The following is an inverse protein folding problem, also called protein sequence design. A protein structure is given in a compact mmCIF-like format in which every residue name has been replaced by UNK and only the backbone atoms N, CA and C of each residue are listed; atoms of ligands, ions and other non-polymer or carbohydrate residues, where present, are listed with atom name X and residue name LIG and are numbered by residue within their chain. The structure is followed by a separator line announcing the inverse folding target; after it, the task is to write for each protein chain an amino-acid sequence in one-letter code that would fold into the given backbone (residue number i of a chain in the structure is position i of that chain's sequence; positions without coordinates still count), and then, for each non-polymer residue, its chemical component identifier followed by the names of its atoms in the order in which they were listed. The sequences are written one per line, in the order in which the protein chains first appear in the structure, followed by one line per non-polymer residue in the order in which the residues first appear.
data_IF_673511110292
#
_entry.id   IF_673511110292
#
_cell.length_a   1.000
_cell.length_b   1.000
_cell.length_c   1.000
_cell.angle_alpha   90.00
_cell.angle_beta   90.00
_cell.angle_gamma   90.00
#
_symmetry.space_group_name_H-M   'P 1'
#
loop_
_entity.id
_entity.type
_entity.pdbx_description
1 polymer ?
#
# COMPACT_ATOMS: atom_id res chain seq x y z
N UNK A 1 10.94 -24.39 41.79
CA UNK A 1 12.56 -24.11 41.50
C UNK A 1 11.83 -23.01 40.41
N UNK A 2 12.43 -21.55 40.54
CA UNK A 2 12.13 -20.41 39.21
C UNK A 2 13.47 -19.96 39.09
N UNK A 3 13.82 -19.89 38.15
CA UNK A 3 14.82 -19.31 37.44
C UNK A 3 14.24 -17.96 36.99
N UNK A 4 14.78 -16.57 37.27
CA UNK A 4 14.90 -15.57 36.68
C UNK A 4 15.94 -15.19 35.83
N UNK A 5 15.59 -14.76 34.69
CA UNK A 5 16.67 -13.67 33.46
C UNK A 5 16.27 -12.65 33.03
N UNK A 6 17.16 -11.78 33.18
CA UNK A 6 17.23 -10.39 32.99
C UNK A 6 17.62 -10.10 31.78
N UNK A 7 17.20 -9.91 30.72
CA UNK A 7 17.65 -9.26 29.68
C UNK A 7 18.10 -7.90 29.38
N UNK A 8 19.19 -7.66 29.29
CA UNK A 8 19.10 -6.33 28.65
C UNK A 8 19.84 -6.01 27.30
N UNK A 9 19.11 -5.26 26.93
CA UNK A 9 19.11 -4.50 25.23
C UNK A 9 20.27 -3.51 25.17
N UNK A 10 21.71 -3.83 25.26
CA UNK A 10 22.58 -2.20 25.08
C UNK A 10 22.18 -1.75 23.87
N UNK A 11 22.15 -2.39 22.69
CA UNK A 11 21.93 -1.40 21.46
C UNK A 11 21.29 -1.75 20.71
N UNK A 12 20.11 -1.31 19.59
CA UNK A 12 19.65 -1.98 18.38
C UNK A 12 20.04 -0.76 17.17
N UNK A 13 21.46 -2.40 17.00
CA UNK A 13 21.49 -1.95 15.76
C UNK A 13 20.25 -2.27 14.38
N UNK A 14 20.09 -1.37 14.21
CA UNK A 14 18.60 -1.51 12.99
C UNK A 14 18.40 -0.30 12.66
N UNK A 15 19.30 0.25 11.16
CA UNK A 15 18.81 1.55 10.49
C UNK A 15 17.43 0.82 9.79
N UNK A 16 16.51 1.43 10.58
CA UNK A 16 14.80 1.20 9.55
C UNK A 16 14.66 2.02 8.77
N UNK A 17 15.67 2.00 7.39
CA UNK A 17 15.36 2.61 6.44
C UNK A 17 14.03 2.88 5.70
N UNK A 18 13.42 3.77 6.02
CA UNK A 18 12.21 4.22 5.77
C UNK A 18 12.69 4.12 4.03
N UNK A 19 11.86 3.29 3.69
CA UNK A 19 11.83 2.61 2.30
C UNK A 19 11.30 4.31 1.70
N UNK A 20 11.50 4.67 1.04
CA UNK A 20 10.65 5.59 0.46
C UNK A 20 10.72 5.04 -0.91
N UNK A 21 8.95 4.84 -1.16
CA UNK A 21 8.04 4.09 -2.44
C UNK A 21 8.13 5.24 -3.49
N UNK A 22 8.80 4.81 -4.59
CA UNK A 22 8.13 5.87 -5.09
C UNK A 22 7.19 4.93 -5.72
N UNK A 23 5.91 5.99 -5.84
CA UNK A 23 4.80 5.28 -6.65
C UNK A 23 4.10 5.77 -7.94
N UNK A 24 5.04 6.88 -8.47
CA UNK A 24 5.02 7.41 -9.58
C UNK A 24 5.56 6.75 -11.04
N UNK A 25 5.82 5.48 -10.70
CA UNK A 25 6.37 4.45 -11.45
C UNK A 25 5.54 3.01 -11.07
N UNK A 26 5.88 2.04 -12.09
CA UNK A 26 5.49 0.35 -11.36
C UNK A 26 6.75 0.48 -10.37
N UNK A 27 5.93 -0.72 -9.42
CA UNK A 27 6.83 -1.10 -8.74
C UNK A 27 7.79 -2.28 -9.56
N UNK A 28 8.91 -2.93 -8.81
CA UNK A 28 9.73 -3.39 -9.56
C UNK A 28 9.29 -5.40 -9.39
N UNK A 29 8.96 -4.95 -8.00
CA UNK A 29 8.21 -6.60 -7.68
C UNK A 29 6.95 -6.70 -8.19
N UNK A 30 6.14 -5.97 -8.81
CA UNK A 30 5.08 -6.25 -10.01
C UNK A 30 3.73 -6.35 -9.16
N UNK A 31 3.87 -5.53 -7.64
CA UNK A 31 3.10 -5.44 -6.63
C UNK A 31 1.72 -4.80 -7.28
N UNK A 32 1.78 -3.56 -7.97
CA UNK A 32 1.05 -2.68 -8.35
C UNK A 32 -0.04 -3.00 -9.42
N UNK A 33 -1.36 -2.90 -9.35
CA UNK A 33 -2.10 -3.94 -10.37
C UNK A 33 -3.38 -3.20 -10.56
N UNK A 34 -3.02 -1.98 -10.16
CA UNK A 34 -3.66 -0.25 -11.05
C UNK A 34 -3.22 1.17 -10.85
N UNK A 35 -3.79 1.63 -11.80
CA UNK A 35 -3.43 3.23 -11.55
C UNK A 35 -4.11 4.44 -11.14
N UNK A 36 -4.08 4.67 -10.44
CA UNK A 36 -4.69 5.90 -10.15
C UNK A 36 -4.62 7.00 -10.19
N UNK A 37 -5.17 7.97 -11.09
CA UNK A 37 -4.87 9.62 -11.63
C UNK A 37 -5.51 10.34 -10.46
N UNK A 38 -4.86 11.08 -9.67
CA UNK A 38 -5.27 11.93 -8.86
C UNK A 38 -4.89 13.44 -9.13
N UNK A 39 -5.31 14.63 -10.01
CA UNK A 39 -4.89 15.45 -10.25
C UNK A 39 -3.80 15.48 -11.27
N UNK A 40 -3.92 14.85 -12.17
CA UNK A 40 -3.77 14.62 -13.62
C UNK A 40 -2.46 13.67 -13.13
N UNK A 41 -1.97 13.41 -11.70
CA UNK A 41 -0.51 12.32 -11.37
C UNK A 41 -1.39 11.30 -11.56
N UNK A 42 0.09 10.16 -11.92
CA UNK A 42 -0.02 8.76 -11.68
C UNK A 42 0.56 7.92 -10.58
N UNK A 43 -0.16 7.76 -9.98
CA UNK A 43 0.29 6.66 -8.75
C UNK A 43 0.17 5.13 -8.53
N UNK A 44 0.83 4.72 -9.02
CA UNK A 44 0.93 3.05 -8.94
C UNK A 44 0.80 2.38 -7.72
N UNK A 45 -0.23 1.21 -7.17
CA UNK A 45 -0.70 1.31 -6.17
C UNK A 45 -1.40 -0.20 -6.42
N UNK A 46 -1.22 -1.25 -5.08
CA UNK A 46 -1.71 -2.44 -5.50
C UNK A 46 -3.29 -2.35 -4.32
N UNK A 47 -4.84 -2.81 -5.79
CA UNK A 47 -5.85 -2.80 -5.15
C UNK A 47 -5.90 -3.59 -4.12
N UNK A 48 -5.82 -4.75 -3.67
CA UNK A 48 -5.51 -5.21 -2.46
C UNK A 48 -4.99 -5.01 -1.22
N UNK A 49 -3.74 -4.20 -1.18
CA UNK A 49 -3.59 -3.11 -0.13
C UNK A 49 -4.31 -2.17 0.08
N UNK A 50 -5.27 -1.59 -0.81
CA UNK A 50 -5.91 -0.08 -0.62
C UNK A 50 -7.91 -0.70 -0.10
N UNK A 51 -7.67 -1.63 -0.78
CA UNK A 51 -9.34 -2.62 -0.28
C UNK A 51 -9.15 -3.06 1.37
N UNK A 52 -8.46 -3.40 1.47
CA UNK A 52 -7.74 -3.87 3.56
C UNK A 52 -7.81 -2.43 3.93
N UNK A 53 -7.53 -1.78 3.67
CA UNK A 53 -6.89 -0.55 4.40
C UNK A 53 -8.24 0.57 4.42
N UNK A 54 -9.28 0.21 3.27
CA UNK A 54 -10.82 1.01 3.31
C UNK A 54 -11.86 0.66 2.39
N UNK A 55 -12.85 0.39 3.31
CA UNK A 55 -13.89 -0.04 2.20
C UNK A 55 -14.46 0.68 1.05
N UNK A 56 -14.02 1.73 1.23
CA UNK A 56 -13.91 2.48 -0.41
C UNK A 56 -13.96 2.21 -1.68
N UNK A 57 -12.30 1.73 -1.15
CA UNK A 57 -11.52 1.25 -2.14
C UNK A 57 -11.88 -0.49 -2.89
N UNK A 58 -12.50 -1.34 -1.56
CA UNK A 58 -12.67 -2.42 -1.66
C UNK A 58 -13.68 -2.86 -2.45
N UNK A 59 -15.04 -1.69 -1.94
CA UNK A 59 -16.07 -1.67 -2.89
C UNK A 59 -15.73 -1.17 -4.40
N UNK A 60 -14.64 -0.08 -4.43
CA UNK A 60 -14.37 0.23 -5.88
C UNK A 60 -13.70 -0.71 -6.68
N UNK A 61 -13.25 -1.31 -6.41
CA UNK A 61 -12.28 -2.47 -7.14
C UNK A 61 -12.72 -3.89 -7.04
N UNK A 62 -13.89 -4.44 -6.60
CA UNK A 62 -14.29 -5.73 -6.17
C UNK A 62 -15.69 -5.86 -6.44
N UNK A 63 -16.64 -4.57 -5.90
CA UNK A 63 -17.78 -4.71 -6.32
C UNK A 63 -18.69 -3.97 -7.59
N UNK A 64 -19.58 -4.42 -8.43
CA UNK A 64 -19.91 -4.21 -9.34
C UNK A 64 -19.99 -2.65 -9.80
N UNK A 65 -19.09 -2.20 -9.52
CA UNK A 65 -18.96 -0.57 -10.11
C UNK A 65 -18.31 -0.41 -11.44
N UNK A 66 -18.19 0.26 -12.31
CA UNK A 66 -17.71 0.71 -13.52
C UNK A 66 -16.53 0.53 -13.51
N UNK A 67 -15.50 0.86 -12.54
CA UNK A 67 -13.86 0.63 -12.41
C UNK A 67 -13.47 -1.00 -11.77
N UNK A 68 -14.64 -1.69 -11.43
CA UNK A 68 -14.25 -2.77 -11.34
C UNK A 68 -13.60 -3.37 -12.59
N UNK A 69 -12.08 -3.91 -12.78
CA UNK A 69 -11.56 -4.62 -14.22
C UNK A 69 -10.46 -3.03 -14.52
N UNK A 70 -10.87 -2.20 -14.54
CA UNK A 70 -10.07 -0.74 -15.26
C UNK A 70 -8.26 -0.66 -14.45
N UNK A 71 -7.68 -0.73 -15.28
CA UNK A 71 -6.13 -0.86 -15.23
C UNK A 71 -5.55 0.99 -15.04
N UNK A 72 -6.61 1.73 -15.46
CA UNK A 72 -6.38 3.07 -14.46
C UNK A 72 -7.54 3.39 -14.74
N UNK A 73 -7.68 4.43 -13.00
CA UNK A 73 -9.46 5.05 -12.74
C UNK A 73 -8.63 6.41 -11.99
N UNK A 74 -9.78 7.52 -13.02
CA UNK A 74 -9.34 8.86 -12.40
C UNK A 74 -10.22 8.98 -11.49
N UNK A 75 -9.47 9.75 -10.12
CA UNK A 75 -10.36 10.12 -8.82
C UNK A 75 -10.69 11.82 -9.34
N UNK A 76 -11.56 12.22 -9.39
CA UNK A 76 -12.14 13.38 -9.34
C UNK A 76 -12.59 14.11 -7.86
N UNK A 77 -12.04 14.66 -7.68
CA UNK A 77 -12.52 15.53 -6.45
C UNK A 77 -12.73 14.41 -4.74
N UNK A 78 -11.81 15.01 -3.64
CA UNK A 78 -12.43 14.19 -2.37
C UNK A 78 -12.66 15.78 -1.37
#
# INVERSE_FOLDING_TARGET
MIIEATINVEEIFGVRKMVKFDFSSPLAFGSDNVVLVVEGKKVHVGKQFLAIHSPVFETMFYKDYAEKGKEEIDIKDV
#
